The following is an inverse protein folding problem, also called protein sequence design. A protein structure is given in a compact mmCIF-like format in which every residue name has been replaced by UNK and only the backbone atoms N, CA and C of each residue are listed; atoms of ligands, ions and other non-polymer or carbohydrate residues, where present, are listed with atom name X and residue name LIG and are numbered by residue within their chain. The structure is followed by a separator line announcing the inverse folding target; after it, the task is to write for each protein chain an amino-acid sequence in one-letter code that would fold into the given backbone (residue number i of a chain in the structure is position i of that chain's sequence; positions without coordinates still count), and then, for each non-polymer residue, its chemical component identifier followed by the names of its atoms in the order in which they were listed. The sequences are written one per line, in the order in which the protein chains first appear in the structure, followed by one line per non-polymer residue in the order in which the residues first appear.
data_IF_884653273110
#
_entry.id   IF_884653273110
#
_cell.length_a   1.000
_cell.length_b   1.000
_cell.length_c   1.000
_cell.angle_alpha   90.00
_cell.angle_beta   90.00
_cell.angle_gamma   90.00
#
_symmetry.space_group_name_H-M   'P 1'
#
loop_
_entity.id
_entity.type
_entity.pdbx_description
1 polymer ?
#
# COMPACT_ATOMS: atom_id res chain seq x y z
N UNK A 1 -1.02 -4.51 24.14
CA UNK A 1 0.30 -3.88 24.42
C UNK A 1 1.65 -4.66 24.76
N UNK A 2 2.04 -4.84 23.49
CA UNK A 2 2.99 -5.44 23.21
C UNK A 2 4.55 -5.07 24.03
N UNK A 3 5.19 -5.22 25.04
CA UNK A 3 6.58 -5.03 26.05
C UNK A 3 7.58 -4.51 24.89
N UNK A 4 8.00 -3.36 25.72
CA UNK A 4 8.72 -2.41 24.44
C UNK A 4 10.06 -2.67 24.20
N UNK A 5 10.12 -1.89 22.84
CA UNK A 5 11.85 -2.20 21.99
C UNK A 5 13.07 -1.97 23.74
N UNK A 6 13.34 -3.15 24.12
CA UNK A 6 14.32 -2.77 24.39
C UNK A 6 15.88 -2.86 23.68
N UNK A 7 16.06 -1.18 23.21
CA UNK A 7 17.79 -1.02 23.19
C UNK A 7 18.92 -1.74 23.93
N UNK A 8 19.05 -2.83 23.98
CA UNK A 8 20.23 -3.01 25.08
C UNK A 8 21.39 -2.37 24.24
N UNK A 9 21.55 -1.01 23.89
CA UNK A 9 23.59 -0.52 23.85
C UNK A 9 24.30 -1.43 24.79
N UNK A 10 24.85 -2.84 24.35
CA UNK A 10 25.94 -3.59 24.46
C UNK A 10 26.93 -2.66 24.15
N UNK A 11 27.48 -1.84 24.65
CA UNK A 11 28.68 -0.73 23.82
C UNK A 11 28.79 -0.12 23.02
N UNK A 12 28.68 0.78 23.11
CA UNK A 12 29.72 1.81 21.69
C UNK A 12 30.90 0.77 21.04
N UNK A 13 30.38 0.00 20.19
CA UNK A 13 31.55 -0.45 19.12
C UNK A 13 30.81 0.42 17.53
N UNK A 14 31.97 1.77 17.56
CA UNK A 14 31.85 1.24 15.93
C UNK A 14 31.98 0.28 15.25
N UNK A 15 30.98 0.10 14.24
CA UNK A 15 30.81 -1.91 13.28
C UNK A 15 32.67 -1.24 13.13
N UNK A 16 33.02 -2.55 13.54
CA UNK A 16 34.55 -3.18 13.21
C UNK A 16 34.63 -3.47 11.47
N UNK A 17 35.46 -2.71 10.61
CA UNK A 17 35.36 -3.52 9.53
C UNK A 17 35.99 -4.63 9.52
N UNK A 18 35.22 -5.60 8.75
CA UNK A 18 35.73 -6.62 8.36
C UNK A 18 34.51 -8.32 9.31
N UNK A 19 33.01 -7.70 9.02
CA UNK A 19 32.56 -8.72 9.53
C UNK A 19 31.73 -9.51 8.78
N UNK A 20 31.62 -10.39 7.59
CA UNK A 20 31.20 -10.86 6.57
C UNK A 20 29.34 -11.23 6.75
N UNK A 21 29.00 -11.02 7.67
CA UNK A 21 27.51 -10.92 8.11
C UNK A 21 27.63 -10.02 9.20
N UNK A 22 25.80 -9.18 9.41
CA UNK A 22 25.76 -8.37 11.04
C UNK A 22 24.40 -9.29 11.19
N UNK A 23 24.21 -8.80 12.54
CA UNK A 23 22.50 -9.25 13.23
C UNK A 23 21.99 -8.29 13.58
N UNK A 24 20.60 -7.71 13.55
CA UNK A 24 19.56 -7.57 13.15
C UNK A 24 18.32 -7.74 14.07
N UNK A 25 18.46 -6.97 15.78
CA UNK A 25 16.72 -7.27 16.23
C UNK A 25 15.92 -6.96 15.77
N UNK A 26 14.67 -7.75 15.80
CA UNK A 26 13.11 -7.28 15.52
C UNK A 26 12.66 -7.58 16.59
N UNK A 27 10.90 -7.38 17.30
CA UNK A 27 10.33 -8.49 17.86
C UNK A 27 10.93 -9.45 18.40
N UNK A 28 11.99 -9.04 18.98
CA UNK A 28 12.60 -10.39 19.79
C UNK A 28 13.71 -10.89 19.72
N UNK A 29 14.13 -10.93 17.77
CA UNK A 29 14.44 -11.83 17.02
C UNK A 29 15.46 -11.54 16.50
N UNK A 30 16.98 -12.29 16.68
CA UNK A 30 18.21 -12.00 15.72
C UNK A 30 17.83 -12.44 14.41
N UNK A 31 17.90 -11.23 12.90
CA UNK A 31 17.86 -11.80 12.04
C UNK A 31 19.71 -11.61 11.40
N UNK A 32 20.48 -12.38 11.07
CA UNK A 32 21.11 -12.24 10.12
C UNK A 32 21.53 -11.99 8.79
N UNK A 33 21.89 -10.91 8.51
CA UNK A 33 22.27 -10.11 7.68
C UNK A 33 23.94 -10.35 6.88
N UNK A 34 23.52 -10.73 5.87
CA UNK A 34 24.80 -11.01 5.10
C UNK A 34 25.30 -10.20 4.03
N UNK A 35 26.66 -10.03 3.55
CA UNK A 35 27.03 -8.87 3.01
C UNK A 35 26.19 -7.50 3.17
N UNK A 36 26.85 -7.14 4.81
CA UNK A 36 25.55 -5.76 5.49
C UNK A 36 25.99 -4.45 4.62
N UNK A 37 27.57 -4.45 3.94
CA UNK A 37 27.98 -3.04 3.24
C UNK A 37 27.33 -3.23 1.96
N UNK A 38 26.48 -4.30 1.68
CA UNK A 38 26.38 -4.09 -0.24
C UNK A 38 25.29 -2.65 -0.21
N UNK A 39 25.35 -2.07 -1.28
CA UNK A 39 24.56 -0.72 -1.75
C UNK A 39 23.65 -1.67 -2.51
N UNK A 40 22.06 -1.41 -1.45
CA UNK A 40 20.89 -1.37 -2.07
C UNK A 40 20.08 -0.27 -3.02
N UNK A 41 20.89 1.24 -2.25
CA UNK A 41 20.56 1.80 -2.95
C UNK A 41 21.73 2.81 -3.03
N UNK A 42 21.71 2.80 -4.03
CA UNK A 42 23.31 3.37 -4.41
C UNK A 42 23.47 5.11 -4.31
N UNK A 43 22.50 5.65 -5.02
CA UNK A 43 22.36 7.36 -4.99
C UNK A 43 21.97 7.50 -3.50
N UNK A 44 21.23 7.15 -2.81
CA UNK A 44 20.95 7.34 -1.12
C UNK A 44 21.93 6.75 -0.12
N UNK A 45 22.57 6.04 -1.03
CA UNK A 45 24.17 5.25 0.06
C UNK A 45 23.51 4.97 1.32
N UNK A 46 22.80 3.76 0.45
CA UNK A 46 21.90 2.78 1.62
C UNK A 46 22.11 1.93 1.47
N UNK A 47 22.89 1.30 2.70
CA UNK A 47 23.40 -0.65 2.48
C UNK A 47 22.38 -1.18 2.77
N UNK A 48 22.38 -2.68 2.69
CA UNK A 48 21.48 -3.85 2.97
C UNK A 48 21.80 -3.54 4.70
N UNK A 49 22.64 -3.75 5.22
CA UNK A 49 22.38 -3.13 6.90
C UNK A 49 21.66 -1.88 7.06
N UNK A 50 21.79 -1.14 6.22
CA UNK A 50 21.28 0.30 6.46
C UNK A 50 19.47 0.11 6.44
N UNK A 51 19.84 -0.90 5.62
CA UNK A 51 17.63 -1.04 5.11
C UNK A 51 17.15 -1.95 5.85
N UNK A 52 18.15 -2.89 6.38
CA UNK A 52 17.34 -3.66 7.74
C UNK A 52 17.34 -2.99 9.01
N UNK A 53 18.60 -2.31 9.49
CA UNK A 53 18.01 -1.00 10.49
C UNK A 53 17.03 -0.08 10.63
N UNK A 54 16.82 0.76 9.67
CA UNK A 54 16.02 1.41 9.16
C UNK A 54 14.48 0.42 9.68
N UNK A 55 14.45 0.02 9.03
CA UNK A 55 13.15 -0.98 9.21
C UNK A 55 12.92 -1.94 10.72
N UNK A 56 14.10 -2.01 11.46
CA UNK A 56 13.93 -2.29 13.13
C UNK A 56 13.30 -1.01 13.66
N UNK A 57 14.09 -0.06 13.14
CA UNK A 57 13.80 1.56 13.85
C UNK A 57 12.54 2.15 13.23
N UNK A 58 11.45 1.59 12.53
CA UNK A 58 9.85 1.78 12.32
C UNK A 58 9.19 0.79 12.45
N UNK A 59 9.56 -0.45 13.02
CA UNK A 59 8.98 -2.15 13.17
C UNK A 59 7.66 -1.92 13.71
N UNK A 60 7.38 -0.96 15.15
CA UNK A 60 5.67 -0.81 15.49
C UNK A 60 5.08 -0.29 14.45
N UNK A 61 5.48 0.70 13.79
CA UNK A 61 4.45 1.33 12.83
C UNK A 61 4.13 0.58 11.57
N UNK A 62 5.05 -0.11 11.22
CA UNK A 62 5.38 -0.75 9.57
C UNK A 62 4.40 -2.23 10.69
N UNK A 63 5.02 -2.74 11.44
CA UNK A 63 4.09 -4.30 11.69
C UNK A 63 2.63 -3.89 12.14
N UNK A 64 2.09 -2.45 12.32
CA UNK A 64 0.71 -2.34 12.73
C UNK A 64 -0.05 -2.23 10.85
N UNK A 65 0.71 -1.58 9.95
CA UNK A 65 0.39 -1.98 8.52
C UNK A 65 0.12 -3.40 8.29
N UNK A 66 1.16 -4.29 8.39
CA UNK A 66 1.38 -5.51 7.88
C UNK A 66 0.74 -6.93 8.57
N UNK A 67 0.73 -6.66 10.15
CA UNK A 67 0.39 -7.60 11.12
C UNK A 67 -0.83 -8.63 10.16
N UNK A 68 -0.58 -10.06 10.60
CA UNK A 68 -0.91 -11.11 10.00
C UNK A 68 -1.30 -11.08 8.25
N UNK A 69 -0.18 -9.81 7.58
CA UNK A 69 -0.81 -9.86 6.29
C UNK A 69 -0.17 -10.83 5.37
N UNK A 70 -0.76 -11.56 4.57
CA UNK A 70 0.11 -11.72 3.11
C UNK A 70 1.11 -10.61 2.19
N UNK A 71 2.07 -10.80 2.00
CA UNK A 71 2.75 -9.96 1.14
C UNK A 71 3.66 -10.64 -0.11
N UNK A 72 3.48 -9.87 -1.12
CA UNK A 72 4.17 -9.66 -2.39
C UNK A 72 5.80 -8.92 -2.07
N UNK A 73 6.75 -9.85 -2.76
CA UNK A 73 8.13 -9.31 -2.34
C UNK A 73 8.50 -8.56 -3.57
N UNK A 74 8.87 -7.21 -3.59
CA UNK A 74 9.50 -6.88 -5.08
C UNK A 74 10.72 -6.81 -4.49
N UNK A 75 11.60 -8.27 -4.97
CA UNK A 75 13.19 -8.16 -4.82
C UNK A 75 14.14 -7.54 -5.84
N UNK A 76 15.69 -7.31 -5.20
CA UNK A 76 16.49 -6.58 -5.88
C UNK A 76 17.75 -7.29 -5.09
N UNK A 77 18.12 -8.64 -5.77
CA UNK A 77 19.43 -8.89 -5.21
C UNK A 77 20.55 -8.30 -4.87
N UNK A 78 20.63 -7.25 -5.86
CA UNK A 78 21.81 -6.92 -6.38
C UNK A 78 21.85 -5.10 -6.35
N UNK A 79 20.71 -5.12 -5.97
CA UNK A 79 20.57 -3.62 -5.53
C UNK A 79 19.36 -2.94 -6.40
N UNK A 80 19.38 -0.90 -6.33
CA UNK A 80 18.74 -0.80 -7.51
C UNK A 80 19.27 -0.46 -8.57
N UNK A 81 19.50 -0.88 -9.83
CA UNK A 81 19.60 -0.83 -11.31
C UNK A 81 20.12 -2.31 -11.53
N UNK A 82 20.03 -3.63 -10.78
CA UNK A 82 20.08 -4.59 -11.21
C UNK A 82 18.63 -5.10 -11.52
N UNK A 83 18.46 -6.77 -11.86
CA UNK A 83 17.55 -7.43 -11.87
C UNK A 83 16.39 -7.37 -11.24
N UNK A 84 14.94 -6.85 -11.08
CA UNK A 84 14.38 -6.78 -10.22
C UNK A 84 13.24 -8.38 -10.63
N UNK A 85 12.64 -8.57 -9.79
CA UNK A 85 11.63 -9.70 -9.77
C UNK A 85 10.64 -9.61 -8.78
N UNK A 86 8.90 -9.61 -8.87
CA UNK A 86 8.47 -9.73 -7.76
C UNK A 86 8.02 -11.70 -7.53
N UNK A 87 8.04 -11.46 -6.13
CA UNK A 87 7.67 -12.94 -5.10
C UNK A 87 6.75 -12.63 -4.88
N UNK A 88 5.27 -14.06 -5.12
CA UNK A 88 3.76 -13.96 -4.59
C UNK A 88 4.15 -15.29 -3.59
N UNK A 89 4.62 -16.10 -3.86
CA UNK A 89 4.40 -17.67 -3.51
C UNK A 89 5.89 -17.48 -2.39
N UNK A 90 5.58 -18.19 -1.51
CA UNK A 90 6.76 -18.61 -0.32
C UNK A 90 7.40 -18.87 -0.62
N UNK A 91 8.98 -18.20 -0.17
CA UNK A 91 10.13 -18.28 -1.32
C UNK A 91 10.61 -19.89 -0.68
N UNK A 92 11.44 -20.99 -1.38
CA UNK A 92 12.26 -21.53 -0.56
C UNK A 92 13.84 -21.19 0.43
N UNK A 93 13.60 -21.82 1.68
CA UNK A 93 14.03 -21.22 2.62
C UNK A 93 13.86 -20.15 3.38
N UNK A 94 12.01 -20.26 3.45
CA UNK A 94 11.61 -19.14 4.66
C UNK A 94 12.27 -19.96 5.71
N UNK A 95 12.25 -19.23 6.96
CA UNK A 95 12.55 -19.78 8.03
C UNK A 95 11.99 -20.70 8.86
N UNK A 96 12.12 -21.62 9.69
CA UNK A 96 11.26 -22.18 10.74
C UNK A 96 9.96 -21.40 11.75
N UNK A 97 10.37 -20.19 11.82
CA UNK A 97 9.67 -19.52 12.68
C UNK A 97 9.19 -18.40 11.92
N UNK A 98 9.01 -17.98 10.35
CA UNK A 98 8.34 -17.40 9.51
C UNK A 98 6.90 -18.34 9.30
N UNK A 99 6.03 -17.22 9.32
CA UNK A 99 4.68 -17.88 8.62
C UNK A 99 4.31 -17.45 7.29
N UNK A 100 3.19 -17.95 6.86
CA UNK A 100 2.88 -18.53 5.30
C UNK A 100 0.95 -17.65 5.96
N UNK A 101 0.50 -17.32 4.77
CA UNK A 101 -0.89 -17.17 4.38
C UNK A 101 -1.37 -18.03 3.07
N UNK A 102 -2.21 -18.57 2.99
CA UNK A 102 -2.96 -19.33 1.99
C UNK A 102 -3.75 -18.26 1.66
N UNK A 103 -3.60 -18.22 -0.04
CA UNK A 103 -4.47 -16.84 -0.45
C UNK A 103 -4.72 -17.42 -2.10
N UNK A 104 -5.97 -17.23 -2.29
CA UNK A 104 -7.01 -17.51 -3.64
C UNK A 104 -6.23 -16.24 -4.50
N UNK A 105 -6.27 -16.59 -5.81
CA UNK A 105 -5.68 -15.33 -6.70
C UNK A 105 -6.83 -15.45 -7.49
N UNK A 106 -6.96 -13.98 -8.58
CA UNK A 106 -8.54 -13.50 -9.41
C UNK A 106 -8.35 -15.16 -10.43
N UNK A 107 -7.76 -16.10 -10.69
CA UNK A 107 -7.62 -17.04 -11.58
C UNK A 107 -8.57 -18.48 -10.36
N UNK A 108 -8.49 -18.34 -9.46
CA UNK A 108 -8.95 -19.28 -8.68
C UNK A 108 -7.96 -20.36 -8.32
N UNK A 109 -7.06 -19.72 -8.99
CA UNK A 109 -4.88 -20.65 -8.76
C UNK A 109 -5.10 -20.34 -7.03
N UNK A 110 -4.84 -21.30 -6.18
CA UNK A 110 -4.45 -21.36 -4.86
C UNK A 110 -2.98 -20.72 -4.67
N UNK A 111 -2.52 -20.11 -3.36
CA UNK A 111 -0.83 -20.51 -3.21
C UNK A 111 -0.46 -19.59 -1.36
N UNK A 112 0.48 -20.39 -0.95
CA UNK A 112 0.84 -19.82 0.22
C UNK A 112 2.09 -18.61 -0.03
N UNK A 113 1.90 -17.17 0.35
CA UNK A 113 2.24 -16.48 0.21
C UNK A 113 3.22 -15.91 1.65
N UNK A 114 4.05 -15.42 1.77
CA UNK A 114 4.81 -15.21 3.60
C UNK A 114 4.06 -14.34 3.79
N UNK A 115 3.51 -14.47 5.08
CA UNK A 115 2.97 -13.53 6.33
C UNK A 115 3.60 -12.78 7.49
N UNK A 116 3.04 -12.00 7.51
CA UNK A 116 3.99 -10.98 8.89
C UNK A 116 3.51 -11.33 9.97
N UNK A 117 3.71 -11.93 10.51
CA UNK A 117 3.22 -12.55 12.02
C UNK A 117 4.47 -11.88 13.31
N UNK A 118 5.36 -11.47 12.46
CA UNK A 118 6.10 -10.72 13.21
C UNK A 118 7.64 -9.70 12.64
N UNK A 119 7.86 -8.49 13.62
CA UNK A 119 8.23 -7.80 12.64
C UNK A 119 9.85 -7.99 11.61
N UNK A 120 10.25 -9.27 12.42
CA UNK A 120 11.41 -10.18 12.19
C UNK A 120 11.60 -10.62 10.70
N UNK A 121 10.40 -11.25 10.80
CA UNK A 121 10.02 -11.50 9.01
C UNK A 121 10.22 -10.63 7.99
N UNK A 122 9.98 -9.09 8.62
CA UNK A 122 10.45 -8.08 7.21
C UNK A 122 11.95 -8.27 7.45
N UNK A 123 12.45 -7.93 8.18
CA UNK A 123 13.86 -7.79 8.44
C UNK A 123 14.63 -8.97 7.19
N UNK A 124 14.39 -10.05 7.38
CA UNK A 124 14.58 -11.72 6.67
C UNK A 124 14.23 -11.34 5.30
N UNK A 125 12.96 -10.33 4.92
CA UNK A 125 12.64 -10.45 3.21
C UNK A 125 13.91 -9.39 2.78
N UNK A 126 13.96 -8.21 3.53
CA UNK A 126 15.65 -7.91 3.53
C UNK A 126 16.87 -8.25 3.03
N UNK A 127 17.04 -9.00 3.71
CA UNK A 127 18.56 -10.17 3.71
C UNK A 127 18.00 -10.87 2.72
N UNK A 128 16.54 -11.13 2.06
CA UNK A 128 16.45 -11.50 1.18
C UNK A 128 16.47 -10.65 -0.72
N UNK A 129 16.48 -9.43 -0.05
CA UNK A 129 17.17 -8.56 -1.70
C UNK A 129 15.81 -7.36 -1.80
N UNK A 130 14.38 -7.80 -0.70
CA UNK A 130 13.51 -7.08 -1.16
C UNK A 130 13.33 -5.54 -0.60
N UNK A 131 13.20 -4.74 -1.33
CA UNK A 131 12.92 -3.52 -1.66
C UNK A 131 11.92 -2.89 -1.42
N UNK A 132 10.63 -3.59 -2.08
CA UNK A 132 8.94 -3.11 -1.54
C UNK A 132 8.28 -4.46 -0.89
N UNK A 133 7.72 -4.07 -0.22
CA UNK A 133 6.66 -4.86 0.86
C UNK A 133 5.34 -4.38 0.09
N UNK A 134 4.47 -5.42 -0.80
CA UNK A 134 3.01 -5.36 -1.08
C UNK A 134 2.23 -6.13 -0.29
N UNK A 135 1.49 -5.73 0.53
CA UNK A 135 0.68 -6.25 1.25
C UNK A 135 -0.98 -6.40 0.42
N UNK A 136 -1.59 -7.70 0.57
CA UNK A 136 -2.99 -7.49 0.45
C UNK A 136 -3.25 -6.92 1.66
N UNK A 137 -4.90 -6.15 1.38
CA UNK A 137 -5.92 -5.73 2.09
C UNK A 137 -6.93 -6.62 3.12
N UNK A 138 -6.23 -7.95 3.74
CA UNK A 138 -6.72 -9.01 3.87
C UNK A 138 -5.62 -9.25 4.92
N UNK A 139 -5.99 -10.05 6.28
CA UNK A 139 -5.17 -11.21 6.92
C UNK A 139 -5.15 -12.51 6.98
N UNK A 140 -4.81 -13.55 7.57
CA UNK A 140 -4.14 -14.82 7.28
C UNK A 140 -5.40 -15.77 7.96
N UNK A 141 -6.29 -15.14 8.76
CA UNK A 141 -7.37 -16.13 9.56
C UNK A 141 -8.91 -15.48 8.51
N UNK A 142 -8.86 -14.81 7.17
CA UNK A 142 -9.59 -14.89 6.42
C UNK A 142 -9.07 -13.96 5.35
N UNK A 143 -9.07 -15.02 4.52
CA UNK A 143 -8.44 -13.88 2.97
C UNK A 143 -9.03 -13.56 1.80
N UNK A 144 -10.64 -13.89 2.11
CA UNK A 144 -11.45 -13.46 1.21
C UNK A 144 -12.35 -11.94 1.42
N UNK A 145 -12.33 -11.39 2.90
CA UNK A 145 -12.64 -10.57 3.06
C UNK A 145 -11.92 -9.75 3.87
N UNK A 146 -11.61 -8.29 2.82
CA UNK A 146 -10.93 -7.42 3.29
C UNK A 146 -11.00 -6.84 4.55
N UNK A 147 -10.42 -6.40 5.28
CA UNK A 147 -10.24 -5.68 6.72
C UNK A 147 -10.35 -4.35 6.37
N UNK A 148 -9.17 -4.02 5.28
CA UNK A 148 -8.73 -2.29 4.57
C UNK A 148 -9.46 -1.92 3.53
N UNK A 149 -10.40 -1.21 3.65
CA UNK A 149 -10.48 -0.47 2.00
C UNK A 149 -9.57 0.65 1.77
N UNK A 150 -9.34 0.36 0.21
CA UNK A 150 -8.02 1.38 -0.23
C UNK A 150 -8.49 2.38 -1.03
N UNK A 151 -7.96 3.56 -1.21
CA UNK A 151 -8.50 4.27 -1.88
C UNK A 151 -6.87 4.74 -2.68
N UNK A 152 -6.49 4.81 -3.86
CA UNK A 152 -5.45 5.61 -4.76
C UNK A 152 -5.94 6.92 -5.31
N UNK A 153 -4.79 7.45 -4.70
CA UNK A 153 -5.38 9.30 -5.85
C UNK A 153 -4.24 9.17 -6.40
N UNK A 154 -4.16 8.90 -7.73
CA UNK A 154 -3.03 8.40 -8.82
C UNK A 154 -3.10 9.72 -9.13
N UNK A 155 -1.78 11.04 -9.91
CA UNK A 155 -1.92 11.93 -10.40
C UNK A 155 -1.41 11.56 -11.98
N UNK A 156 -2.56 11.71 -12.93
CA UNK A 156 -2.17 12.10 -14.64
C UNK A 156 -1.24 13.07 -14.87
N UNK A 157 -0.87 12.90 -16.10
CA UNK A 157 0.39 14.06 -16.92
C UNK A 157 -0.87 15.43 -16.50
N UNK A 158 0.25 16.52 -16.03
CA UNK A 158 -0.28 17.57 -15.73
C UNK A 158 -0.54 17.80 -14.24
N UNK A 159 -0.92 17.02 -13.51
CA UNK A 159 -0.77 16.98 -12.24
C UNK A 159 0.14 16.39 -11.09
N UNK A 160 0.19 16.65 -10.00
CA UNK A 160 1.24 16.20 -8.92
C UNK A 160 0.44 15.51 -7.16
N UNK A 161 1.27 16.09 -6.60
CA UNK A 161 0.96 15.65 -5.38
C UNK A 161 0.27 17.00 -3.99
N UNK A 162 0.41 18.10 -5.09
CA UNK A 162 -0.34 19.04 -4.46
C UNK A 162 -1.72 18.79 -4.92
N UNK A 163 -2.47 18.48 -6.06
CA UNK A 163 -3.53 18.30 -6.51
C UNK A 163 -4.12 16.61 -5.96
N UNK A 164 -3.40 15.99 -5.60
CA UNK A 164 -3.74 14.74 -4.70
C UNK A 164 -4.08 15.25 -3.36
N UNK A 165 -3.11 15.78 -2.70
CA UNK A 165 -3.61 16.76 -1.65
C UNK A 165 -4.78 17.39 -1.11
N UNK A 166 -5.25 17.81 -2.00
CA UNK A 166 -7.00 18.73 -2.34
C UNK A 166 -7.53 17.60 -2.56
N UNK A 167 -7.79 16.61 -3.47
CA UNK A 167 -8.32 15.27 -3.44
C UNK A 167 -8.59 14.49 -2.66
N UNK A 168 -7.47 14.30 -1.47
CA UNK A 168 -7.05 13.83 -0.31
C UNK A 168 -7.99 14.17 0.93
N UNK A 169 -8.46 15.72 0.85
CA UNK A 169 -9.04 16.24 1.75
C UNK A 169 -10.62 16.74 1.57
N UNK A 170 -10.94 16.78 0.17
CA UNK A 170 -12.26 16.27 -0.45
C UNK A 170 -12.99 14.25 0.55
N UNK A 171 -11.89 13.90 -0.29
CA UNK A 171 -12.12 12.85 0.30
C UNK A 171 -12.30 11.95 1.87
N UNK A 172 -11.70 13.08 2.50
CA UNK A 172 -11.81 13.11 3.95
C UNK A 172 -12.89 13.72 4.34
N UNK A 173 -13.30 14.88 4.02
CA UNK A 173 -14.36 15.26 4.43
C UNK A 173 -15.48 14.90 3.80
N UNK A 174 -15.73 14.01 2.42
CA UNK A 174 -16.51 12.87 2.27
C UNK A 174 -16.77 11.55 3.65
N UNK A 175 -15.74 11.04 3.87
CA UNK A 175 -15.81 10.25 5.02
C UNK A 175 -16.50 10.23 6.30
N UNK A 176 -15.88 11.82 6.82
CA UNK A 176 -16.36 12.42 7.64
C UNK A 176 -18.31 12.11 7.66
N UNK A 177 -18.72 13.15 6.79
CA UNK A 177 -20.25 12.59 6.42
C UNK A 177 -20.89 10.93 6.61
N UNK A 178 -20.55 9.95 6.51
CA UNK A 178 -20.11 8.96 6.78
C UNK A 178 -20.09 8.22 7.95
N UNK A 179 -19.39 9.61 8.38
CA UNK A 179 -18.64 8.83 9.74
C UNK A 179 -18.11 7.96 9.83
N UNK A 180 -16.64 7.96 8.77
CA UNK A 180 -15.74 6.54 8.35
C UNK A 180 -14.51 7.69 8.93
N UNK A 181 -13.94 7.28 9.70
CA UNK A 181 -12.34 7.51 9.96
C UNK A 181 -11.05 7.39 8.94
N UNK A 182 -10.79 7.58 7.95
CA UNK A 182 -9.99 7.42 7.22
C UNK A 182 -8.30 8.12 7.45
N UNK A 183 -7.07 7.29 7.20
CA UNK A 183 -5.63 7.47 7.14
C UNK A 183 -5.01 7.61 5.91
N UNK A 184 -4.09 9.00 6.08
CA UNK A 184 -3.63 8.92 4.48
C UNK A 184 -1.86 8.18 4.72
N UNK A 185 -1.29 8.17 3.55
CA UNK A 185 0.25 7.92 3.67
C UNK A 185 0.30 8.46 2.31
N UNK A 186 1.75 8.68 2.24
CA UNK A 186 2.06 9.30 0.45
C UNK A 186 2.61 7.69 0.19
N UNK A 187 2.28 7.50 -1.07
CA UNK A 187 2.79 6.30 -1.94
C UNK A 187 4.54 6.23 -1.88
N UNK A 188 5.41 7.12 -1.38
CA UNK A 188 6.52 7.00 -2.08
C UNK A 188 6.86 7.02 -3.45
N UNK A 189 5.93 7.94 -4.22
CA UNK A 189 5.78 8.38 -5.74
C UNK A 189 5.04 9.42 -5.84
N UNK A 190 4.09 9.73 -7.06
CA UNK A 190 3.60 11.01 -6.86
C UNK A 190 1.93 11.17 -6.21
N UNK A 191 1.68 9.95 -5.92
CA UNK A 191 0.15 9.91 -5.52
C UNK A 191 0.08 9.58 -3.78
N UNK A 192 -1.46 9.64 -3.79
CA UNK A 192 -1.26 9.38 -2.18
C UNK A 192 -2.22 7.93 -1.89
N UNK A 193 -2.26 7.35 -0.92
CA UNK A 193 -3.23 6.49 -0.46
C UNK A 193 -3.79 6.53 0.79
N UNK A 194 -5.17 6.28 1.17
CA UNK A 194 -6.12 6.46 1.53
C UNK A 194 -6.60 5.28 2.47
N UNK A 195 -6.43 4.89 3.57
CA UNK A 195 -6.43 3.77 4.52
C UNK A 195 -8.07 3.95 4.91
N UNK A 196 -8.76 2.81 5.42
CA UNK A 196 -9.78 2.91 6.19
C UNK A 196 -10.22 1.25 6.83
N UNK A 197 -9.81 1.12 8.27
CA UNK A 197 -10.10 -0.09 8.36
C UNK A 197 -12.00 -0.27 8.48
N UNK A 198 -12.02 -1.80 8.15
CA UNK A 198 -13.42 -2.21 7.83
C UNK A 198 -13.37 -3.39 8.30
N UNK A 199 -14.44 -3.42 9.00
CA UNK A 199 -15.50 -4.91 9.15
C UNK A 199 -14.96 -5.92 8.24
N UNK A 200 -14.25 -7.00 8.70
CA UNK A 200 -13.63 -8.11 7.35
C UNK A 200 -15.30 -9.13 7.08
N UNK A 201 -16.42 -8.38 6.33
CA UNK A 201 -17.40 -9.25 6.35
C UNK A 201 -17.62 -9.01 5.01
N UNK A 202 -17.16 -7.78 4.25
CA UNK A 202 -17.15 -7.59 2.71
C UNK A 202 -16.43 -8.93 1.78
N UNK A 203 -16.85 -8.72 0.80
CA UNK A 203 -16.13 -9.17 -0.33
C UNK A 203 -15.04 -8.49 -1.14
N UNK A 204 -14.44 -8.65 -2.15
CA UNK A 204 -13.49 -7.72 -2.64
C UNK A 204 -14.46 -7.13 -3.59
N UNK A 205 -15.44 -8.08 -4.20
CA UNK A 205 -16.17 -7.60 -5.31
C UNK A 205 -17.15 -6.23 -4.19
N UNK A 206 -17.36 -6.30 -3.47
CA UNK A 206 -18.39 -5.31 -2.58
C UNK A 206 -16.93 -4.10 -2.24
N UNK A 207 -16.49 -4.55 -1.56
CA UNK A 207 -15.28 -3.06 -1.36
C UNK A 207 -15.18 -2.66 -2.28
N UNK A 208 -14.56 -2.95 -3.26
CA UNK A 208 -14.24 -2.47 -5.13
C UNK A 208 -15.54 -1.55 -5.09
N UNK A 209 -16.70 -2.12 -5.19
CA UNK A 209 -17.92 -1.13 -5.55
C UNK A 209 -18.07 -0.03 -4.41
N UNK A 210 -17.86 -0.63 -3.30
CA UNK A 210 -17.95 1.18 -2.23
C UNK A 210 -17.02 1.81 -2.63
N UNK A 211 -15.70 1.51 -2.89
CA UNK A 211 -14.79 2.25 -3.77
C UNK A 211 -15.23 2.96 -5.26
N UNK A 212 -15.66 2.32 -5.84
CA UNK A 212 -16.88 2.86 -6.98
C UNK A 212 -17.32 4.14 -6.79
N UNK A 213 -18.48 3.79 -5.73
CA UNK A 213 -18.83 4.59 -5.08
C UNK A 213 -18.85 6.03 -4.45
N UNK A 214 -17.62 5.59 -3.72
CA UNK A 214 -17.00 7.06 -3.49
C UNK A 214 -15.87 7.69 -4.74
N UNK A 215 -15.35 6.90 -5.13
CA UNK A 215 -14.73 7.77 -6.24
C UNK A 215 -15.72 8.26 -7.55
N UNK A 216 -16.63 8.18 -7.64
CA UNK A 216 -17.81 8.48 -8.77
C UNK A 216 -18.44 9.60 -7.28
N UNK A 217 -18.48 9.88 -6.30
CA UNK A 217 -19.26 10.94 -5.15
C UNK A 217 -18.45 12.30 -5.43
N UNK A 218 -16.82 11.67 -5.37
CA UNK A 218 -15.66 12.73 -5.44
C UNK A 218 -15.58 13.47 -7.06
N UNK A 219 -15.92 12.26 -8.14
CA UNK A 219 -15.89 12.94 -9.44
C UNK A 219 -16.99 14.12 -9.50
N UNK A 220 -18.59 13.90 -8.80
CA UNK A 220 -19.26 14.87 -9.29
C UNK A 220 -19.65 15.79 -8.32
N UNK A 221 -18.54 15.75 -7.16
CA UNK A 221 -18.27 17.06 -6.80
C UNK A 221 -17.34 18.03 -6.94
N UNK A 222 -16.08 17.17 -7.85
CA UNK A 222 -14.88 18.23 -8.05
C UNK A 222 -14.31 17.38 -9.64
N UNK A 223 -15.30 17.63 -10.77
CA UNK A 223 -15.36 16.86 -11.84
C UNK A 223 -14.24 17.71 -12.76
N UNK A 224 -13.34 18.88 -12.46
CA UNK A 224 -12.63 19.54 -12.71
C UNK A 224 -10.97 18.88 -12.05
N UNK A 225 -11.16 18.46 -10.89
CA UNK A 225 -10.07 17.72 -10.67
C UNK A 225 -10.14 16.07 -10.21
N UNK A 226 -10.72 15.28 -10.39
CA UNK A 226 -10.99 13.97 -10.31
C UNK A 226 -11.41 13.32 -11.40
N UNK A 227 -11.28 11.83 -11.92
CA UNK A 227 -11.71 11.32 -13.13
C UNK A 227 -11.49 9.50 -12.27
N UNK A 228 -13.12 8.94 -12.99
CA UNK A 228 -12.83 7.62 -12.82
C UNK A 228 -12.95 6.68 -14.36
N UNK A 229 -12.34 8.11 -15.55
CA UNK A 229 -12.33 7.38 -16.67
C UNK A 229 -11.39 6.20 -16.73
N UNK A 230 -11.57 4.85 -16.84
CA UNK A 230 -11.12 3.59 -17.50
C UNK A 230 -9.55 3.87 -18.56
N UNK A 231 -10.13 4.70 -19.30
CA UNK A 231 -9.16 4.97 -20.39
C UNK A 231 -8.32 6.67 -19.94
N UNK A 232 -7.04 6.24 -20.37
CA UNK A 232 -5.99 6.64 -20.50
C UNK A 232 -6.15 8.54 -20.76
N UNK A 233 -6.35 8.12 -21.87
CA UNK A 233 -6.83 9.61 -23.23
C UNK A 233 -8.31 10.47 -22.55
N UNK A 234 -9.04 10.15 -22.12
CA UNK A 234 -10.18 10.16 -21.64
C UNK A 234 -9.82 10.81 -20.09
N UNK A 235 -8.65 10.89 -19.27
CA UNK A 235 -8.52 11.29 -17.69
C UNK A 235 -8.31 12.76 -17.54
N UNK A 236 -7.64 13.39 -18.80
CA UNK A 236 -7.12 14.48 -18.73
C UNK A 236 -5.54 15.13 -17.38
N UNK A 237 -5.80 16.39 -17.34
CA UNK A 237 -5.04 16.90 -16.14
C UNK A 237 -5.82 16.76 -14.82
N UNK A 238 -6.19 15.50 -14.70
CA UNK A 238 -7.23 15.11 -13.17
C UNK A 238 -6.32 14.20 -12.27
N UNK A 239 -6.35 13.86 -11.22
CA UNK A 239 -6.53 12.72 -10.47
C UNK A 239 -7.49 11.65 -10.31
N UNK A 240 -6.54 10.29 -10.94
CA UNK A 240 -7.41 9.20 -11.03
C UNK A 240 -7.01 8.70 -9.66
N UNK A 241 -8.77 8.27 -9.33
CA UNK A 241 -9.03 7.24 -8.13
C UNK A 241 -9.06 6.41 -8.83
N UNK A 242 -8.03 5.24 -8.85
CA UNK A 242 -7.76 3.82 -8.95
C UNK A 242 -8.82 2.68 -8.31
N UNK A 243 -9.75 2.58 -8.46
CA UNK A 243 -10.61 1.97 -7.71
C UNK A 243 -10.35 0.04 -8.16
N UNK A 244 -9.32 -0.10 -8.96
CA UNK A 244 -9.28 -1.24 -9.26
C UNK A 244 -8.20 -1.68 -8.22
N UNK A 245 -7.50 -0.89 -7.61
CA UNK A 245 -6.42 -1.17 -6.37
C UNK A 245 -7.21 -2.18 -5.20
N UNK A 246 -8.47 -1.90 -5.33
CA UNK A 246 -9.27 -2.49 -4.39
C UNK A 246 -9.65 -4.37 -4.80
N UNK A 247 -9.37 -4.54 -6.12
CA UNK A 247 -9.70 -5.58 -6.44
C UNK A 247 -8.57 -6.91 -6.61
N UNK A 248 -8.94 -8.05 -5.75
CA UNK A 248 -8.17 -9.10 -5.34
C UNK A 248 -7.02 -9.51 -6.29
N UNK A 249 -5.80 -9.35 -5.14
CA UNK A 249 -4.28 -9.34 -6.18
C UNK A 249 -3.75 -8.46 -6.91
N UNK A 250 -4.61 -7.14 -6.29
CA UNK A 250 -4.15 -5.78 -6.37
C UNK A 250 -3.70 -5.49 -4.93
N UNK A 251 -2.35 -5.22 -4.43
CA UNK A 251 -1.54 -5.20 -3.47
C UNK A 251 -1.11 -3.73 -3.52
N UNK A 252 -0.79 -3.17 -2.44
CA UNK A 252 -0.69 -1.45 -2.56
C UNK A 252 0.63 -1.62 -1.55
N UNK A 253 1.92 -0.95 -1.78
CA UNK A 253 3.00 -0.90 -1.29
C UNK A 253 2.36 -0.51 0.76
N UNK A 254 3.00 -1.22 1.84
CA UNK A 254 2.91 -1.17 2.74
C UNK A 254 2.99 0.44 3.16
N UNK A 255 2.72 0.58 4.51
CA UNK A 255 3.51 1.35 5.41
C UNK A 255 4.60 1.15 5.78
N UNK A 256 5.08 2.83 5.65
CA UNK A 256 6.76 2.51 6.01
C UNK A 256 7.92 1.78 5.05
N UNK A 257 7.32 0.64 3.96
CA UNK A 257 7.70 0.13 2.68
C UNK A 257 8.46 1.16 2.20
N UNK A 258 9.67 0.74 1.48
CA UNK A 258 10.41 1.48 0.69
C UNK A 258 10.05 1.39 -0.55
N UNK A 259 10.46 2.68 -1.49
CA UNK A 259 10.07 1.59 -3.12
C UNK A 259 11.42 1.95 -3.62
N UNK A 260 11.18 1.02 -4.46
CA UNK A 260 12.47 1.14 -5.75
C UNK A 260 13.11 2.57 -6.23
N UNK A 261 13.52 3.18 -5.73
CA UNK A 261 13.75 4.52 -6.24
C UNK A 261 14.97 5.23 -5.76
N UNK A 262 16.01 6.18 -6.46
CA UNK A 262 17.25 6.13 -6.03
C UNK A 262 17.38 6.74 -5.11
N UNK A 263 16.56 7.88 -4.69
CA UNK A 263 16.47 8.58 -2.70
C UNK A 263 15.98 7.38 -2.02
N UNK A 264 15.83 6.39 -2.15
CA UNK A 264 15.05 5.73 -1.41
C UNK A 264 14.02 5.95 -0.41
N UNK A 265 12.65 6.26 -0.92
CA UNK A 265 11.30 7.12 -0.74
C UNK A 265 10.76 6.08 0.02
N UNK A 266 9.91 6.22 1.19
CA UNK A 266 8.91 5.59 1.96
C UNK A 266 7.59 5.75 1.50
N UNK A 267 6.80 4.71 1.58
CA UNK A 267 5.45 4.81 1.92
C UNK A 267 5.07 5.52 3.16
N UNK A 268 4.75 6.70 3.31
CA UNK A 268 4.87 6.82 4.83
C UNK A 268 3.42 7.92 5.42
N UNK A 269 3.26 6.70 6.52
CA UNK A 269 1.97 7.32 6.98
C UNK A 269 1.84 9.00 7.61
N UNK A 270 1.13 9.81 6.83
CA UNK A 270 1.16 11.31 7.78
C UNK A 270 -0.15 11.39 8.49
N UNK A 271 -0.16 12.45 9.33
CA UNK A 271 -1.32 13.20 10.11
C UNK A 271 -2.27 13.75 9.45
N UNK A 272 -3.51 14.20 9.00
CA UNK A 272 -4.61 14.84 8.36
C UNK A 272 -4.18 16.52 8.23
N UNK A 273 -3.42 16.91 9.77
CA UNK A 273 -2.96 18.41 9.65
C UNK A 273 -1.66 18.48 9.35
N UNK A 274 -0.98 17.59 8.84
CA UNK A 274 0.52 17.60 8.22
C UNK A 274 0.47 17.60 7.09
N UNK A 275 -0.57 17.40 6.13
CA UNK A 275 -0.53 16.67 4.92
C UNK A 275 -0.42 17.52 3.33
N UNK A 276 -0.82 18.76 4.16
CA UNK A 276 -0.22 19.86 2.98
C UNK A 276 0.98 20.71 3.00
N UNK A 277 1.39 20.32 4.63
CA UNK A 277 2.98 20.64 4.81
C UNK A 277 4.23 20.28 4.28
N UNK A 278 3.94 18.95 3.70
CA UNK A 278 5.17 17.70 3.50
C UNK A 278 5.22 17.27 1.83
N UNK A 279 6.43 17.17 1.51
CA UNK A 279 6.50 16.17 0.30
C UNK A 279 7.17 14.80 0.28
N UNK A 280 6.68 14.55 -1.19
CA UNK A 280 7.36 13.02 -0.98
C UNK A 280 8.84 12.66 -0.62
N UNK A 281 9.12 13.44 -1.23
CA UNK A 281 10.89 13.35 -1.03
C UNK A 281 11.08 13.63 0.13
N UNK A 282 10.54 14.60 1.21
CA UNK A 282 10.84 14.59 2.59
C UNK A 282 11.35 13.36 3.73
N UNK A 283 10.28 11.92 2.80
CA UNK A 283 10.08 11.07 3.46
C UNK A 283 11.19 9.45 2.87
N UNK A 284 12.55 9.47 3.34
CA UNK A 284 13.27 8.28 2.77
C UNK A 284 14.13 7.57 4.31
N UNK A 285 14.38 6.76 3.66
CA UNK A 285 15.41 5.48 4.51
C UNK A 285 16.17 6.05 5.67
N UNK A 286 16.63 7.30 5.41
CA UNK A 286 17.58 8.21 5.98
C UNK A 286 16.37 9.37 7.07
N UNK A 287 15.52 9.76 6.21
CA UNK A 287 14.89 10.91 7.71
C UNK A 287 13.90 10.01 8.59
N UNK A 288 13.03 9.06 7.94
CA UNK A 288 11.80 8.56 8.40
C UNK A 288 12.47 7.94 9.94
N UNK A 289 13.21 7.30 10.36
CA UNK A 289 13.61 6.92 11.79
C UNK A 289 13.33 7.96 12.86
N UNK A 290 13.99 8.98 12.50
CA UNK A 290 13.77 10.40 13.32
C UNK A 290 12.50 11.06 13.21
N UNK A 291 11.76 10.69 12.60
CA UNK A 291 10.42 11.32 12.06
C UNK A 291 9.81 10.52 12.89
N UNK A 292 9.52 9.46 13.12
CA UNK A 292 8.78 8.07 13.72
C UNK A 292 9.60 7.94 15.25
N UNK A 293 10.70 8.03 15.54
CA UNK A 293 11.08 8.14 17.03
C UNK A 293 10.62 9.78 17.88
N UNK A 294 10.35 10.72 16.87
CA UNK A 294 9.80 12.38 17.71
C UNK A 294 8.46 11.78 17.57
N UNK A 295 7.78 11.62 16.79
CA UNK A 295 6.13 11.76 16.15
C UNK A 295 5.90 10.70 16.58
N UNK A 296 6.09 9.57 16.73
CA UNK A 296 5.50 8.01 16.96
C UNK A 296 4.81 8.05 14.88
N UNK A 297 3.89 6.84 15.22
CA UNK A 297 3.59 6.49 14.24
C UNK A 297 1.89 7.19 13.99
N UNK A 298 2.18 7.68 12.49
CA UNK A 298 0.89 8.74 12.26
C UNK A 298 -0.63 7.84 12.16
N UNK A 299 -0.42 6.56 11.96
CA UNK A 299 -1.80 5.89 11.81
C UNK A 299 -1.66 4.60 13.08
N UNK A 300 -1.16 5.07 14.18
CA UNK A 300 -1.40 4.11 15.11
C UNK A 300 -2.44 3.88 15.98
N UNK A 301 -3.89 4.60 15.30
CA UNK A 301 -5.22 4.27 15.95
C UNK A 301 -5.94 3.65 14.78
N UNK A 302 -5.14 3.48 13.81
CA UNK A 302 -6.15 2.60 12.61
C UNK A 302 -6.66 1.33 12.88
N UNK A 303 -6.66 1.05 14.00
CA UNK A 303 -6.92 -0.76 14.22
C UNK A 303 -7.92 -0.19 15.10
N UNK A 304 -8.75 0.67 15.90
CA UNK A 304 -9.13 1.12 17.19
C UNK A 304 -10.50 0.93 17.27
N UNK A 305 -10.61 1.28 15.25
CA UNK A 305 -12.43 1.28 15.22
C UNK A 305 -12.60 0.44 13.80
N UNK A 306 -13.18 -0.62 13.12
CA UNK A 306 -13.38 -1.11 12.40
C UNK A 306 -15.01 -0.32 11.53
N UNK A 307 -14.82 0.19 10.32
CA UNK A 307 -16.13 0.63 10.58
C UNK A 307 -16.76 0.03 9.14
N UNK A 308 -17.78 0.76 8.89
CA UNK A 308 -18.92 -0.02 7.77
C UNK A 308 -18.93 0.34 6.83
N UNK A 309 -18.66 -0.29 5.70
CA UNK A 309 -19.06 -0.17 4.44
C UNK A 309 -20.95 0.13 3.66
N UNK A 310 -21.55 -0.52 4.75
CA UNK A 310 -22.78 -0.42 4.38
C UNK A 310 -23.33 1.20 3.51
N UNK A 311 -22.96 2.07 4.14
CA UNK A 311 -23.75 3.56 3.38
C UNK A 311 -23.00 3.54 2.55
N UNK A 312 -21.53 3.24 1.62
CA UNK A 312 -20.86 2.96 0.84
C UNK A 312 -21.72 2.51 -0.23
N UNK A 313 -22.44 1.26 0.21
CA UNK A 313 -22.18 0.05 -0.53
C UNK A 313 -24.36 0.81 -1.18
N UNK A 314 -24.94 1.41 -0.36
CA UNK A 314 -25.91 2.48 -0.31
C UNK A 314 -26.10 2.86 -1.63
N UNK A 315 -25.06 3.99 -1.65
CA UNK A 315 -24.63 4.89 -2.54
C UNK A 315 -24.50 4.06 -4.09
N UNK A 316 -23.68 2.62 -3.82
CA UNK A 316 -23.71 2.22 -4.98
C UNK A 316 -25.24 1.67 -5.71
N UNK A 317 -25.90 1.45 -4.41
CA UNK A 317 -27.25 1.07 -5.22
C UNK A 317 -28.13 1.91 -5.71
N UNK A 318 -27.86 3.17 -5.08
CA UNK A 318 -28.27 4.51 -5.31
C UNK A 318 -27.72 4.30 -6.91
N UNK A 319 -26.60 4.81 -6.91
CA UNK A 319 -26.04 4.84 -8.28
C UNK A 319 -26.34 3.80 -9.42
N UNK A 320 -26.50 2.55 -9.27
CA UNK A 320 -27.00 1.74 -10.13
C UNK A 320 -28.80 1.33 -10.00
N UNK A 321 -29.28 2.05 -9.58
CA UNK A 321 -30.82 2.22 -9.40
C UNK A 321 -31.20 3.37 -9.99
N UNK A 322 -31.05 4.73 -9.70
CA UNK A 322 -31.17 6.36 -10.09
C UNK A 322 -30.56 7.05 -11.00
N UNK A 323 -29.42 6.12 -11.48
CA UNK A 323 -28.43 6.82 -12.63
C UNK A 323 -27.83 5.94 -13.73
N UNK A 324 -28.50 4.11 -13.34
CA UNK A 324 -28.41 3.28 -14.29
C UNK A 324 -26.51 2.99 -14.25
N UNK A 325 -25.42 3.58 -13.21
CA UNK A 325 -24.14 3.21 -13.21
C UNK A 325 -24.14 2.05 -12.58
N UNK A 326 -24.11 0.85 -12.78
CA UNK A 326 -23.08 -0.45 -12.40
C UNK A 326 -21.87 -0.13 -12.15
N UNK A 327 -21.47 -2.02 -12.21
CA UNK A 327 -20.01 -1.98 -12.16
C UNK A 327 -19.06 -0.97 -13.11
N UNK A 328 -17.65 -1.18 -12.82
CA UNK A 328 -16.87 -0.27 -13.42
C UNK A 328 -16.07 -1.42 -14.48
N UNK A 329 -15.12 -1.27 -15.44
CA UNK A 329 -14.46 -1.94 -16.07
C UNK A 329 -13.20 -2.68 -14.98
N UNK A 330 -12.58 -3.86 -15.24
CA UNK A 330 -11.33 -3.96 -14.41
C UNK A 330 -10.26 -4.08 -15.54
N UNK A 331 -9.69 -4.25 -15.00
CA UNK A 331 -8.23 -3.96 -16.05
C UNK A 331 -8.07 -5.29 -17.30
N UNK A 332 -7.76 -5.17 -18.59
CA UNK A 332 -7.79 -5.98 -19.16
C UNK A 332 -7.69 -7.44 -19.17
N UNK A 333 -6.27 -7.33 -18.90
CA UNK A 333 -5.92 -8.76 -18.22
C UNK A 333 -6.00 -9.41 -17.30
N UNK A 334 -6.84 -8.72 -16.70
CA UNK A 334 -7.57 -9.35 -15.24
C UNK A 334 -8.73 -10.56 -15.05
N UNK A 335 -8.05 -11.63 -14.62
CA UNK A 335 -8.68 -12.41 -14.37
C UNK A 335 -10.10 -12.73 -14.09
N UNK A 336 -11.02 -13.16 -14.44
CA UNK A 336 -12.11 -13.54 -13.71
C UNK A 336 -13.02 -14.79 -12.71
N UNK A 337 -13.06 -14.68 -11.68
CA UNK A 337 -12.83 -15.56 -10.61
C UNK A 337 -13.82 -16.49 -10.81
N UNK A 338 -14.20 -17.93 -10.72
CA UNK A 338 -15.52 -18.54 -10.62
C UNK A 338 -16.46 -18.65 -9.67
N UNK A 339 -17.63 -18.04 -10.77
CA UNK A 339 -18.89 -17.69 -9.88
C UNK A 339 -19.19 -16.56 -9.99
N UNK A 340 -18.16 -15.15 -10.54
CA UNK A 340 -18.70 -14.27 -10.79
C UNK A 340 -19.33 -13.39 -11.49
N UNK A 341 -20.07 -12.08 -10.93
CA UNK A 341 -21.00 -11.55 -12.24
C UNK A 341 -20.44 -11.31 -13.91
N UNK A 342 -21.27 -11.17 -14.49
CA UNK A 342 -20.72 -10.07 -15.90
C UNK A 342 -19.81 -9.01 -15.29
N UNK A 343 -19.10 -8.79 -15.69
CA UNK A 343 -18.49 -7.77 -15.80
C UNK A 343 -18.52 -6.65 -16.81
N UNK A 344 -18.54 -5.33 -16.33
CA UNK A 344 -18.35 -4.17 -17.88
C UNK A 344 -17.38 -4.13 -18.44
N UNK A 345 -17.73 -4.15 -19.68
CA UNK A 345 -16.59 -4.17 -20.99
C UNK A 345 -16.35 -2.76 -21.06
N UNK A 346 -14.96 -2.74 -21.53
CA UNK A 346 -14.28 -1.06 -21.42
C UNK A 346 -15.54 -0.34 -22.92
N UNK A 347 -15.92 0.63 -22.87
CA UNK A 347 -16.95 1.28 -24.24
C UNK A 347 -15.98 2.70 -24.15
N UNK A 348 -15.44 3.12 -25.40
CA UNK A 348 -14.62 4.41 -25.59
C UNK A 348 -16.02 4.98 -25.79
N UNK A 349 -15.76 6.19 -24.87
CA UNK A 349 -17.00 7.36 -25.83
C UNK A 349 -16.61 7.69 -27.29
N UNK A 350 -17.63 7.50 -28.17
CA UNK A 350 -17.81 7.88 -29.29
C UNK A 350 -17.35 9.41 -29.41
N UNK A 351 -16.46 10.02 -30.03
CA UNK A 351 -16.38 11.40 -30.21
C UNK A 351 -17.04 11.39 -31.32
N UNK A 352 -18.44 11.89 -31.41
CA UNK A 352 -19.51 12.56 -32.27
C UNK A 352 -18.32 13.54 -32.76
N UNK A 353 -17.37 13.36 -34.53
CA UNK A 353 -17.25 14.37 -34.98
C UNK A 353 -19.00 15.20 -35.02
N UNK A 354 -18.74 16.42 -34.95
CA UNK A 354 -19.33 17.54 -35.28
C UNK A 354 -19.51 17.77 -36.78
N UNK A 355 -20.25 17.27 -37.81
CA UNK A 355 -19.78 17.61 -38.80
C UNK A 355 -19.41 19.43 -39.47
N UNK A 356 -18.89 19.24 -39.98
CA UNK A 356 -18.46 20.65 -40.47
C UNK A 356 -19.31 20.53 -42.02
N UNK A 357 -20.27 21.31 -42.37
CA UNK A 357 -20.66 21.16 -43.93
C UNK A 357 -20.27 22.49 -44.63
#
# INVERSE_FOLDING_TARGET
MCPGVRMSVAGRSLPTMGSAEAHVEAGGRSVRISSPDKLLFPDADVTKLGLATYYAAVADGLFRGLANRPVALNRFPDGLGGKSFFTKSAPKGLPDWASTAHVTFPSGRTGDEVCVTEPATVLWTVQMGTLELHAWPVREADTDHPDELRIDLDPQPGTGFAEAVEVAREALALFEELGIRPFVKTSGGRGLHLLVRIEPRWTFVEARRAVIALARELERRRPEMVTTSWWKEERGERIFIDFNQMARDRMTVAPYSTRARPDAPVSMPVRWADLADVAPGDFTVKTVPDLFAKNGDANAEIDDTAHSLDALLEMAERDEKDHGLGDMPYPPDFPKMPGEPKRVQPSKARHDQEGGS
#
